data_IF_857913930321
#
_entry.id   IF_857913930321
#
_cell.length_a   1.000
_cell.length_b   1.000
_cell.length_c   1.000
_cell.angle_alpha   90.00
_cell.angle_beta   90.00
_cell.angle_gamma   90.00
#
_symmetry.space_group_name_H-M   'P 1'
#
loop_
_entity.id
_entity.type
_entity.pdbx_description
1 polymer ?
#
# COMPACT_ATOMS: atom_id res chain seq x y z
N UNK A 1 7.07 -12.94 6.84
CA UNK A 1 8.65 -12.63 7.12
C UNK A 1 8.35 -13.80 8.63
N UNK A 2 8.97 -14.86 9.42
CA UNK A 2 9.09 -15.30 10.43
C UNK A 2 9.13 -14.82 11.85
N UNK A 3 8.55 -14.55 13.03
CA UNK A 3 8.97 -14.09 14.24
C UNK A 3 10.38 -13.79 14.36
N UNK A 4 10.90 -14.94 14.35
CA UNK A 4 12.31 -14.84 14.78
C UNK A 4 13.18 -14.00 13.85
N UNK A 5 12.85 -13.93 12.38
CA UNK A 5 13.54 -12.84 11.47
C UNK A 5 13.40 -11.98 12.09
N UNK A 6 12.48 -11.21 12.61
CA UNK A 6 12.12 -10.07 12.71
C UNK A 6 12.42 -9.55 14.13
N UNK A 7 13.34 -10.44 15.39
CA UNK A 7 14.05 -10.81 16.53
C UNK A 7 15.26 -10.00 15.93
N UNK A 8 15.59 -10.93 14.92
CA UNK A 8 16.90 -10.89 15.10
C UNK A 8 17.45 -9.60 14.01
N UNK A 9 16.79 -9.35 13.31
CA UNK A 9 16.44 -8.06 12.53
C UNK A 9 16.63 -6.54 13.39
N UNK A 10 16.06 -6.60 14.46
CA UNK A 10 15.76 -5.54 15.21
C UNK A 10 16.94 -5.47 16.26
N UNK A 11 17.49 -6.67 16.46
CA UNK A 11 18.80 -6.94 17.51
C UNK A 11 19.90 -6.44 16.63
N UNK A 12 19.71 -6.02 15.57
CA UNK A 12 21.44 -6.08 14.19
C UNK A 12 21.63 -6.98 13.88
N UNK A 13 21.31 -8.72 13.95
CA UNK A 13 22.47 -9.40 13.98
C UNK A 13 22.72 -9.88 12.52
N UNK A 14 22.11 -9.41 11.39
CA UNK A 14 22.12 -9.16 10.59
C UNK A 14 23.33 -8.35 9.41
N UNK A 15 24.21 -8.82 8.83
CA UNK A 15 25.29 -7.67 8.02
C UNK A 15 24.49 -7.85 6.61
N UNK A 16 24.34 -5.93 6.52
CA UNK A 16 23.61 -5.03 5.98
C UNK A 16 24.54 -4.40 4.70
N UNK A 17 26.17 -4.29 5.07
CA UNK A 17 26.53 -4.49 4.16
C UNK A 17 27.35 -4.61 3.50
N UNK A 18 27.48 -4.50 1.68
CA UNK A 18 27.62 -5.28 0.36
C UNK A 18 26.88 -6.22 0.31
N UNK A 19 25.04 -6.62 0.82
CA UNK A 19 24.43 -7.06 0.40
C UNK A 19 23.98 -6.71 -1.40
N UNK A 20 23.85 -7.54 -1.92
CA UNK A 20 23.47 -7.77 -3.59
C UNK A 20 25.06 -7.07 -4.23
N UNK A 21 25.88 -7.10 -3.96
CA UNK A 21 27.03 -7.29 -4.47
C UNK A 21 27.25 -8.58 -5.56
N UNK A 22 28.13 -8.96 -6.51
CA UNK A 22 28.26 -9.40 -7.38
C UNK A 22 28.60 -10.91 -6.78
N UNK A 23 29.03 -11.35 -6.05
CA UNK A 23 29.63 -12.59 -5.21
C UNK A 23 28.50 -12.80 -4.10
N UNK A 24 27.32 -11.83 -3.39
CA UNK A 24 26.56 -12.04 -3.03
C UNK A 24 25.33 -13.10 -3.03
N UNK A 25 25.34 -14.39 -2.52
CA UNK A 25 24.05 -15.08 -2.90
C UNK A 25 22.64 -14.66 -2.30
N UNK A 26 21.94 -14.62 -3.42
CA UNK A 26 20.45 -13.68 -2.86
C UNK A 26 19.94 -14.86 -1.72
N UNK A 27 19.89 -16.37 -1.73
CA UNK A 27 19.89 -17.01 -1.08
C UNK A 27 19.55 -17.22 0.29
N UNK A 28 20.79 -16.47 0.81
CA UNK A 28 21.75 -16.54 2.00
C UNK A 28 21.54 -15.18 3.25
N UNK A 29 21.87 -15.32 3.68
CA UNK A 29 21.50 -14.38 5.25
C UNK A 29 22.87 -14.62 5.65
N UNK A 30 23.68 -13.15 6.15
CA UNK A 30 24.79 -13.55 6.53
C UNK A 30 24.82 -12.99 7.86
N UNK A 31 25.25 -13.30 8.79
CA UNK A 31 25.01 -13.21 10.56
C UNK A 31 26.23 -12.20 10.70
N UNK A 32 25.98 -11.53 11.89
CA UNK A 32 27.54 -10.74 11.84
C UNK A 32 28.03 -11.61 13.39
N UNK A 33 27.45 -12.50 14.08
CA UNK A 33 27.26 -13.78 14.59
C UNK A 33 26.92 -14.78 14.30
N UNK A 34 27.58 -15.67 15.19
CA UNK A 34 27.73 -17.19 14.91
C UNK A 34 26.11 -17.77 15.39
N UNK A 35 25.09 -18.40 14.36
CA UNK A 35 23.97 -19.13 14.61
C UNK A 35 24.21 -20.41 14.91
N UNK A 36 22.86 -21.29 15.40
CA UNK A 36 22.71 -22.09 15.46
C UNK A 36 21.86 -22.96 14.39
N UNK A 37 22.34 -23.22 13.22
CA UNK A 37 21.17 -23.82 12.20
C UNK A 37 21.57 -25.42 12.33
N UNK A 38 20.51 -26.30 12.54
CA UNK A 38 20.81 -27.44 12.66
C UNK A 38 21.78 -28.43 13.60
N UNK A 39 21.68 -27.45 14.21
CA UNK A 39 22.88 -28.47 15.47
C UNK A 39 24.44 -27.67 15.14
N UNK A 40 24.46 -26.66 14.03
CA UNK A 40 25.65 -26.37 13.86
C UNK A 40 25.84 -25.14 13.67
N UNK A 41 26.74 -24.24 14.25
CA UNK A 41 27.35 -23.10 14.19
C UNK A 41 27.83 -22.64 12.59
N UNK A 42 26.65 -21.58 12.06
CA UNK A 42 26.99 -21.03 11.14
C UNK A 42 26.94 -19.52 10.78
N UNK A 43 27.28 -18.95 10.27
CA UNK A 43 27.33 -17.25 9.67
C UNK A 43 26.24 -16.88 8.95
N UNK A 44 26.13 -18.02 7.73
CA UNK A 44 25.59 -18.16 6.47
C UNK A 44 24.07 -19.06 6.52
N UNK A 45 23.06 -18.49 6.42
CA UNK A 45 21.65 -19.05 6.89
C UNK A 45 20.67 -18.89 5.78
N UNK A 46 20.05 -19.92 5.08
CA UNK A 46 19.19 -20.22 4.45
C UNK A 46 18.24 -19.53 4.32
N UNK A 47 17.71 -18.71 3.51
CA UNK A 47 16.69 -17.67 3.85
C UNK A 47 15.27 -18.14 3.94
N UNK A 48 15.09 -19.41 3.30
CA UNK A 48 13.92 -20.72 3.94
C UNK A 48 13.39 -20.26 5.56
N UNK A 49 14.53 -20.44 6.16
CA UNK A 49 14.16 -20.29 7.44
C UNK A 49 13.64 -19.22 8.68
N UNK A 50 13.43 -18.45 7.55
CA UNK A 50 12.94 -17.19 7.72
C UNK A 50 11.90 -16.29 7.10
N UNK A 51 11.30 -17.31 5.84
CA UNK A 51 10.42 -17.45 5.21
C UNK A 51 8.84 -18.01 5.58
N UNK A 52 7.89 -17.14 5.26
CA UNK A 52 6.26 -17.90 6.12
C UNK A 52 5.48 -17.98 4.67
N UNK A 53 5.10 -19.04 4.20
CA UNK A 53 4.33 -19.41 3.07
C UNK A 53 2.67 -18.95 3.38
N UNK A 54 2.39 -17.83 2.77
CA UNK A 54 1.14 -17.30 2.73
C UNK A 54 0.26 -17.60 1.15
N UNK A 55 -0.70 -18.21 1.37
CA UNK A 55 -1.74 -18.63 0.17
C UNK A 55 -2.65 -17.36 -0.62
N UNK A 56 -2.05 -17.46 -1.93
CA UNK A 56 -2.57 -16.69 -3.11
C UNK A 56 -3.70 -17.00 -3.33
N UNK A 57 -4.92 -15.71 -2.53
CA UNK A 57 -6.62 -16.10 -2.70
C UNK A 57 -6.95 -14.78 -3.48
N UNK A 58 -7.99 -14.89 -4.27
CA UNK A 58 -8.66 -13.76 -4.93
C UNK A 58 -9.25 -13.32 -3.81
N UNK A 59 -9.31 -12.35 -3.57
CA UNK A 59 -10.41 -10.78 -2.73
C UNK A 59 -10.86 -10.47 -3.46
N UNK A 60 -12.43 -10.43 -3.41
CA UNK A 60 -13.37 -9.38 -3.92
C UNK A 60 -13.41 -8.38 -2.78
N UNK A 61 -12.81 -7.06 -3.16
CA UNK A 61 -13.18 -5.61 -2.11
C UNK A 61 -14.28 -5.12 -2.24
N UNK A 62 -14.71 -4.63 -1.87
CA UNK A 62 -15.63 -2.95 -2.06
C UNK A 62 -15.27 -1.95 -2.77
N UNK A 63 -13.83 -1.95 -2.92
CA UNK A 63 -12.64 -0.66 -3.38
C UNK A 63 -13.10 -1.01 -4.75
N UNK A 64 -12.94 -0.14 -6.03
CA UNK A 64 -12.37 -0.34 -6.87
C UNK A 64 -10.96 -0.14 -6.83
N UNK A 65 -10.30 -0.62 -8.19
CA UNK A 65 -8.92 -0.01 -8.77
C UNK A 65 -8.81 0.63 -9.92
N UNK A 66 -9.43 1.79 -10.24
CA UNK A 66 -9.91 1.79 -11.78
C UNK A 66 -9.03 3.59 -11.45
N UNK A 67 -8.85 3.64 -10.48
CA UNK A 67 -7.93 5.17 -10.41
C UNK A 67 -6.46 5.12 -10.58
N UNK A 68 -5.95 6.08 -11.24
CA UNK A 68 -4.37 5.87 -11.72
C UNK A 68 -3.46 5.95 -9.77
N UNK A 69 -2.60 4.71 -9.88
CA UNK A 69 -1.95 4.48 -8.47
C UNK A 69 -0.49 5.46 -8.55
N UNK A 70 -0.50 5.96 -7.31
CA UNK A 70 0.85 6.74 -6.81
C UNK A 70 2.19 5.91 -7.56
N UNK A 71 2.94 7.26 -7.19
CA UNK A 71 4.31 6.23 -7.39
C UNK A 71 4.55 5.75 -9.29
N UNK A 72 3.34 5.82 -9.89
CA UNK A 72 4.08 5.55 -11.04
C UNK A 72 4.29 6.60 -12.42
N UNK A 73 4.75 6.06 -13.59
CA UNK A 73 5.11 7.01 -14.51
C UNK A 73 4.22 7.95 -14.88
N UNK A 74 3.13 7.69 -14.60
CA UNK A 74 1.66 8.74 -15.13
C UNK A 74 2.10 9.71 -13.86
N UNK A 75 1.92 11.29 -13.83
CA UNK A 75 1.07 11.75 -13.24
C UNK A 75 -0.04 11.66 -12.94
N UNK A 76 -0.15 12.10 -11.52
CA UNK A 76 -1.30 12.04 -10.55
C UNK A 76 -1.71 14.27 -10.65
N UNK A 77 -3.10 13.95 -11.39
CA UNK A 77 -3.60 15.03 -11.62
C UNK A 77 -4.72 15.13 -11.55
N UNK A 78 -5.42 16.17 -11.54
CA UNK A 78 -6.58 17.08 -10.95
C UNK A 78 -7.69 16.49 -12.52
N UNK A 79 -6.92 16.44 -13.77
CA UNK A 79 -7.66 15.74 -15.07
C UNK A 79 -7.90 14.49 -14.62
N UNK A 80 -7.01 13.21 -14.21
CA UNK A 80 -7.04 12.19 -13.48
C UNK A 80 -8.71 12.26 -12.72
N UNK A 81 -8.81 12.50 -11.52
CA UNK A 81 -9.79 13.41 -11.03
C UNK A 81 -11.29 13.47 -11.98
N UNK A 82 -11.24 14.23 -12.72
CA UNK A 82 -12.42 14.89 -13.66
C UNK A 82 -12.73 13.04 -14.40
N UNK A 83 -11.89 12.68 -15.75
CA UNK A 83 -11.84 11.77 -16.44
C UNK A 83 -12.16 10.73 -15.73
N UNK A 84 -12.29 10.04 -14.36
CA UNK A 84 -12.54 9.51 -13.62
C UNK A 84 -14.19 9.18 -12.95
N UNK A 85 -14.64 10.66 -12.11
CA UNK A 85 -15.89 11.01 -12.30
C UNK A 85 -16.76 10.96 -13.29
N UNK A 86 -16.22 11.76 -14.76
CA UNK A 86 -17.25 11.46 -15.89
C UNK A 86 -17.20 9.92 -16.35
N UNK A 87 -16.34 9.29 -16.30
CA UNK A 87 -16.68 7.90 -16.52
C UNK A 87 -18.09 7.40 -15.90
N UNK A 88 -17.25 7.57 -14.29
CA UNK A 88 -18.54 6.70 -13.21
C UNK A 88 -19.74 7.48 -12.95
N UNK A 89 -20.05 8.75 -13.61
CA UNK A 89 -21.38 9.66 -13.40
C UNK A 89 -22.45 8.64 -13.21
N UNK A 90 -22.94 7.81 -13.72
CA UNK A 90 -23.85 6.77 -13.91
C UNK A 90 -24.08 6.04 -12.49
N UNK A 91 -22.92 6.26 -11.39
CA UNK A 91 -22.57 5.25 -9.96
C UNK A 91 -23.49 6.28 -9.13
N UNK A 92 -23.85 6.19 -8.04
CA UNK A 92 -24.12 6.80 -6.26
C UNK A 92 -22.38 7.15 -6.25
N UNK A 93 -22.56 8.39 -5.50
CA UNK A 93 -21.22 9.34 -5.05
C UNK A 93 -20.22 8.54 -4.41
N UNK A 94 -20.34 7.91 -4.25
CA UNK A 94 -19.91 6.81 -2.81
C UNK A 94 -19.12 5.50 -3.60
N UNK A 95 -20.00 4.95 -4.84
CA UNK A 95 -19.53 4.44 -5.47
C UNK A 95 -18.20 4.98 -6.41
N UNK A 96 -18.21 6.00 -6.58
CA UNK A 96 -17.32 7.40 -7.90
C UNK A 96 -16.09 6.96 -6.95
N UNK A 97 -16.46 7.08 -5.90
CA UNK A 97 -15.12 7.81 -4.36
C UNK A 97 -14.40 6.17 -4.14
N UNK A 98 -15.49 4.87 -4.41
CA UNK A 98 -14.89 3.86 -3.53
C UNK A 98 -13.69 3.33 -4.52
N UNK A 99 -12.45 4.38 -4.04
CA UNK A 99 -11.10 3.97 -4.63
C UNK A 99 -9.99 4.25 -3.84
N UNK A 100 -9.40 3.58 -3.68
CA UNK A 100 -8.24 4.17 -2.17
C UNK A 100 -6.88 5.12 -2.70
N UNK A 101 -6.76 4.87 -4.39
CA UNK A 101 -5.87 5.72 -4.63
C UNK A 101 -6.70 7.67 -5.13
N UNK A 102 -8.02 6.97 -5.22
CA UNK A 102 -8.28 8.16 -5.39
C UNK A 102 -8.40 9.03 -3.99
N UNK A 103 -9.13 7.94 -2.69
CA UNK A 103 -8.91 9.37 -1.48
C UNK A 103 -7.83 9.25 -1.13
N UNK A 104 -6.16 8.72 -1.40
CA UNK A 104 -5.58 9.42 -1.19
C UNK A 104 -4.94 10.97 -2.21
N UNK A 105 -6.01 10.70 -2.89
CA UNK A 105 -5.75 11.83 -3.87
C UNK A 105 -6.66 13.25 -3.08
N UNK A 106 -7.79 13.04 -2.77
CA UNK A 106 -8.35 13.69 -2.07
C UNK A 106 -7.62 14.21 -0.45
N UNK A 107 -7.28 13.37 0.07
CA UNK A 107 -5.90 13.82 1.05
C UNK A 107 -5.17 14.51 1.03
N UNK A 108 -4.98 14.96 -0.38
CA UNK A 108 -3.97 16.50 -0.50
C UNK A 108 -4.24 17.42 -0.55
N UNK A 109 -5.52 17.39 -0.60
CA UNK A 109 -6.61 18.88 -0.62
C UNK A 109 -7.65 19.15 0.65
N UNK A 110 -8.22 17.93 1.25
CA UNK A 110 -8.99 17.64 2.38
C UNK A 110 -7.77 17.54 3.55
N UNK A 111 -8.57 17.91 4.67
CA UNK A 111 -8.43 17.48 6.03
C UNK A 111 -8.14 16.00 6.14
N UNK A 112 -6.83 15.62 6.89
CA UNK A 112 -6.39 14.26 7.04
C UNK A 112 -7.37 13.64 8.02
N UNK A 113 -7.30 14.80 8.69
CA UNK A 113 -7.88 14.38 10.35
C UNK A 113 -9.28 14.70 10.43
N UNK A 114 -10.14 14.99 9.66
CA UNK A 114 -11.45 15.26 9.70
C UNK A 114 -12.24 14.90 8.64
N UNK A 115 -11.93 15.16 7.32
CA UNK A 115 -12.71 15.05 5.91
C UNK A 115 -12.27 13.49 5.39
N UNK A 116 -11.24 13.19 5.30
CA UNK A 116 -10.61 12.23 4.80
C UNK A 116 -11.11 10.53 5.76
N UNK A 117 -11.24 10.75 7.21
CA UNK A 117 -11.98 9.57 7.55
C UNK A 117 -13.52 10.08 7.48
N UNK A 118 -14.20 10.95 7.31
CA UNK A 118 -15.65 10.96 7.16
C UNK A 118 -15.90 10.26 5.39
N UNK A 119 -15.23 10.96 4.62
CA UNK A 119 -15.40 10.30 3.52
C UNK A 119 -14.70 8.63 3.69
N UNK A 120 -13.94 7.86 4.05
CA UNK A 120 -13.74 6.75 4.69
C UNK A 120 -14.91 5.74 5.00
N UNK A 121 -15.42 6.29 6.16
CA UNK A 121 -16.74 5.80 6.99
C UNK A 121 -17.92 5.53 5.66
N UNK A 122 -17.38 6.84 4.40
CA UNK A 122 -19.02 6.54 3.79
C UNK A 122 -18.61 5.59 2.78
N UNK A 123 -17.40 5.71 2.18
CA UNK A 123 -16.75 4.61 1.55
C UNK A 123 -17.19 2.40 2.13
N UNK A 124 -16.71 2.87 3.82
CA UNK A 124 -16.31 1.36 4.38
C UNK A 124 -18.11 1.04 4.67
N UNK A 125 -19.14 1.91 4.96
CA UNK A 125 -20.56 1.70 4.80
C UNK A 125 -21.70 1.63 3.93
N UNK A 126 -20.98 2.19 2.77
CA UNK A 126 -21.54 2.63 1.30
C UNK A 126 -22.65 3.35 1.50
N UNK A 127 -22.55 4.41 2.72
CA UNK A 127 -23.17 5.59 3.09
C UNK A 127 -23.59 6.49 1.87
N UNK A 128 -24.02 7.22 1.57
CA UNK A 128 -23.99 8.61 0.96
C UNK A 128 -23.29 9.66 1.49
N UNK A 129 -22.68 9.89 0.66
CA UNK A 129 -21.72 11.43 0.90
C UNK A 129 -22.60 12.63 1.03
N UNK A 130 -22.34 13.28 1.73
CA UNK A 130 -23.07 14.55 2.43
C UNK A 130 -22.49 15.57 0.58
N UNK A 131 -23.98 16.53 0.66
CA UNK A 131 -23.65 17.38 -0.86
C UNK A 131 -22.37 18.41 -0.78
N UNK A 132 -21.91 18.94 0.91
CA UNK A 132 -20.95 19.24 0.59
C UNK A 132 -19.36 19.06 0.08
N UNK A 133 -19.12 17.54 0.86
CA UNK A 133 -17.98 17.10 -0.11
C UNK A 133 -18.22 16.97 -1.39
N UNK A 134 -19.30 16.39 -1.81
CA UNK A 134 -20.16 16.01 -3.31
C UNK A 134 -19.38 17.58 -4.21
N UNK A 135 -19.57 18.77 -3.58
CA UNK A 135 -19.40 19.74 -4.11
C UNK A 135 -18.05 20.39 -4.57
N UNK A 136 -17.33 20.10 -3.27
CA UNK A 136 -15.85 19.93 -3.10
C UNK A 136 -15.43 19.29 -4.36
N UNK A 137 -15.58 18.01 -4.13
CA UNK A 137 -14.51 17.14 -5.09
C UNK A 137 -15.13 17.55 -6.14
N UNK A 138 -16.28 17.73 -7.12
CA UNK A 138 -16.14 18.22 -8.20
C UNK A 138 -15.70 19.59 -8.79
N UNK A 139 -15.88 20.36 -7.83
CA UNK A 139 -14.79 21.22 -7.55
C UNK A 139 -13.30 21.19 -8.03
N UNK A 140 -13.17 20.69 -7.16
CA UNK A 140 -11.45 20.02 -7.54
C UNK A 140 -11.24 19.53 -8.55
N UNK A 141 -12.32 18.52 -9.33
CA UNK A 141 -12.10 18.15 -10.61
C UNK A 141 -12.17 19.25 -11.79
N UNK A 142 -13.16 19.80 -11.71
CA UNK A 142 -13.38 20.82 -12.65
C UNK A 142 -12.11 22.16 -13.04
N UNK A 143 -11.70 22.10 -11.70
CA UNK A 143 -10.42 23.08 -11.45
C UNK A 143 -9.28 22.71 -12.09
N UNK A 144 -9.38 21.65 -13.33
CA UNK A 144 -8.60 21.19 -13.76
C UNK A 144 -8.21 21.44 -15.19
#
# INVERSE_FOLDING_TARGET
MSDMCVRLFKEGWFETDGVGGPDSDPKLSKMKKEVVVGSKDVREVDNDFFLVVVKILDHQGPLSSTFPVENRMTPFTKRALKNHLDRTKNLPFVKRISDFHLLLMLARFLDVNSDVPALAECVQTQSPVTEGYQLLIESLANAS
#
